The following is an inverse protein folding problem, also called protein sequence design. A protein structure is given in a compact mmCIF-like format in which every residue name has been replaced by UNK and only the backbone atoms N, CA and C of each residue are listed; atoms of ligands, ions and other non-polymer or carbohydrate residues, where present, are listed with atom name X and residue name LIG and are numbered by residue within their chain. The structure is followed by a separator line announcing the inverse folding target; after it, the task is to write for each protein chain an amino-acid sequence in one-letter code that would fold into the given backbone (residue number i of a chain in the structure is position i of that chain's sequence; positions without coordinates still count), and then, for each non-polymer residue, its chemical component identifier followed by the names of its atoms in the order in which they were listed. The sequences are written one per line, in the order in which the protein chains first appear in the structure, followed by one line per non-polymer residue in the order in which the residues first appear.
data_IF_334301899735
#
_entry.id   IF_334301899735
#
_cell.length_a   1.000
_cell.length_b   1.000
_cell.length_c   1.000
_cell.angle_alpha   90.00
_cell.angle_beta   90.00
_cell.angle_gamma   90.00
#
_symmetry.space_group_name_H-M   'P 1'
#
loop_
_entity.id
_entity.type
_entity.pdbx_description
1 polymer ?
#
# COMPACT_ATOMS: atom_id res chain seq x y z
N UNK A 1 -20.36 -38.30 14.45
CA UNK A 1 -19.65 -38.85 12.71
C UNK A 1 -18.94 -37.72 12.60
N UNK A 2 -17.85 -37.19 13.81
CA UNK A 2 -16.46 -38.53 13.31
C UNK A 2 -15.39 -38.38 12.44
N UNK A 3 -14.30 -37.84 12.15
CA UNK A 3 -12.74 -37.71 11.35
C UNK A 3 -13.41 -37.47 10.08
N UNK A 4 -12.29 -36.73 9.09
CA UNK A 4 -11.01 -36.27 9.60
C UNK A 4 -10.15 -37.09 8.16
N UNK A 5 -9.40 -35.76 7.71
CA UNK A 5 -8.56 -36.05 6.12
C UNK A 5 -8.41 -37.23 5.37
N UNK A 6 -8.35 -36.61 3.72
CA UNK A 6 -7.01 -37.42 3.12
C UNK A 6 -6.66 -36.23 2.24
N UNK A 7 -4.91 -36.16 2.75
CA UNK A 7 -4.27 -35.55 1.94
C UNK A 7 -4.41 -36.45 0.29
N UNK A 8 -3.47 -35.77 -0.44
CA UNK A 8 -2.90 -36.36 -1.88
C UNK A 8 -2.57 -34.92 -2.47
N UNK A 9 -0.66 -34.41 -2.51
CA UNK A 9 0.04 -34.94 -3.05
C UNK A 9 0.62 -35.85 -3.87
N UNK A 10 0.47 -35.11 -5.17
CA UNK A 10 1.13 -35.49 -6.33
C UNK A 10 2.54 -34.84 -6.48
N UNK A 11 3.63 -35.46 -5.99
CA UNK A 11 4.94 -35.10 -6.28
C UNK A 11 4.88 -35.80 -7.84
N UNK A 12 5.44 -35.05 -8.92
CA UNK A 12 6.09 -35.13 -10.12
C UNK A 12 7.16 -34.86 -10.24
N UNK A 13 8.11 -36.50 -9.62
CA UNK A 13 9.82 -35.92 -10.13
C UNK A 13 10.44 -36.40 -11.25
N UNK A 14 11.20 -35.96 -12.25
CA UNK A 14 12.56 -36.40 -12.32
C UNK A 14 12.66 -36.90 -13.71
N UNK A 15 13.10 -36.21 -14.74
CA UNK A 15 14.47 -36.60 -15.51
C UNK A 15 14.87 -35.56 -16.62
N UNK A 16 15.88 -34.54 -16.24
CA UNK A 16 17.59 -34.64 -16.43
C UNK A 16 17.34 -35.03 -18.13
N UNK A 17 18.32 -34.03 -18.27
CA UNK A 17 19.16 -34.08 -19.52
C UNK A 17 20.53 -32.98 -19.41
N UNK A 18 21.70 -32.79 -19.17
CA UNK A 18 22.58 -32.04 -19.01
C UNK A 18 23.19 -31.75 -20.83
N UNK A 19 23.01 -31.14 -21.47
CA UNK A 19 23.80 -30.55 -22.61
C UNK A 19 24.90 -28.90 -22.19
N UNK A 20 26.00 -29.60 -22.29
CA UNK A 20 27.02 -29.06 -21.96
C UNK A 20 27.79 -28.72 -23.65
N UNK A 21 27.56 -27.41 -24.34
CA UNK A 21 28.59 -26.99 -25.70
C UNK A 21 29.62 -26.37 -25.36
N UNK A 22 30.74 -27.16 -25.09
CA UNK A 22 32.39 -26.71 -26.03
C UNK A 22 32.07 -26.39 -27.16
N UNK A 23 32.94 -25.46 -27.50
CA UNK A 23 34.27 -24.39 -27.61
C UNK A 23 34.76 -23.64 -28.74
N UNK A 24 35.59 -22.62 -28.18
CA UNK A 24 36.35 -21.97 -29.33
C UNK A 24 35.71 -21.02 -30.50
N UNK A 25 36.15 -19.22 -30.47
CA UNK A 25 37.60 -18.90 -30.41
C UNK A 25 37.83 -17.97 -31.12
N UNK A 26 38.42 -16.94 -30.95
CA UNK A 26 39.57 -16.19 -31.56
C UNK A 26 39.16 -14.60 -31.96
N UNK A 27 39.93 -14.26 -31.74
CA UNK A 27 40.20 -12.20 -31.21
C UNK A 27 39.52 -11.74 -32.85
N UNK A 28 38.92 -10.60 -32.60
CA UNK A 28 39.45 -9.11 -33.10
C UNK A 28 38.15 -7.96 -32.84
N UNK A 29 39.68 -6.82 -32.18
CA UNK A 29 39.58 -5.81 -31.77
C UNK A 29 38.78 -4.75 -32.14
N UNK A 30 37.97 -3.98 -30.94
CA UNK A 30 37.35 -2.56 -31.46
C UNK A 30 37.34 -2.01 -29.77
N UNK A 31 37.95 -0.82 -29.79
CA UNK A 31 38.40 0.28 -28.76
C UNK A 31 37.22 0.86 -28.24
N UNK A 32 36.51 1.12 -27.35
CA UNK A 32 35.90 2.38 -26.95
C UNK A 32 34.26 2.24 -26.62
N UNK A 33 33.57 1.39 -25.81
CA UNK A 33 32.47 1.89 -25.07
C UNK A 33 32.44 1.91 -23.56
N UNK A 34 32.94 3.27 -23.26
CA UNK A 34 32.61 3.16 -21.59
C UNK A 34 31.23 3.63 -21.60
N UNK A 35 30.71 2.42 -21.03
CA UNK A 35 29.41 2.59 -20.17
C UNK A 35 29.72 2.43 -18.95
N UNK A 36 29.22 3.46 -17.57
CA UNK A 36 29.18 3.08 -16.34
C UNK A 36 27.58 1.89 -16.35
N UNK A 37 28.08 0.85 -16.01
CA UNK A 37 27.22 -0.43 -15.49
C UNK A 37 27.03 0.08 -14.15
N UNK A 38 25.71 1.14 -14.22
CA UNK A 38 25.28 1.39 -13.05
C UNK A 38 24.30 0.54 -12.54
N UNK A 39 24.50 -1.05 -12.61
CA UNK A 39 22.90 -1.67 -12.14
C UNK A 39 22.66 -0.50 -10.93
N UNK A 40 21.13 -0.44 -11.09
CA UNK A 40 20.52 -0.11 -10.18
C UNK A 40 20.98 -0.85 -8.37
N UNK A 41 21.49 -0.11 -7.45
CA UNK A 41 21.67 -0.84 -5.91
C UNK A 41 20.18 -1.03 -5.81
N UNK A 42 19.80 -1.74 -5.20
CA UNK A 42 18.54 -1.87 -4.76
C UNK A 42 19.13 -1.26 -3.45
N UNK A 43 17.38 -0.27 -3.70
CA UNK A 43 17.30 0.64 -2.74
C UNK A 43 17.29 -0.34 -1.40
N UNK A 44 17.83 -0.02 -0.21
CA UNK A 44 17.62 -0.35 0.96
C UNK A 44 16.12 0.72 1.23
N UNK A 45 15.38 0.18 2.00
CA UNK A 45 13.77 0.55 2.03
C UNK A 45 14.13 1.78 3.05
N UNK A 46 14.04 2.45 2.48
CA UNK A 46 14.08 4.15 3.41
C UNK A 46 12.49 3.80 3.98
N UNK A 47 12.98 4.04 5.74
CA UNK A 47 11.85 4.38 6.80
C UNK A 47 10.78 5.10 5.72
N UNK A 48 9.45 5.24 5.69
CA UNK A 48 8.30 6.08 4.95
C UNK A 48 8.34 7.46 6.46
N UNK A 49 8.66 9.04 6.05
CA UNK A 49 8.31 9.55 7.30
C UNK A 49 7.18 9.92 7.20
N UNK A 50 6.26 9.26 6.78
CA UNK A 50 4.48 9.55 6.59
C UNK A 50 4.09 8.36 7.99
N UNK A 51 3.38 8.92 8.75
CA UNK A 51 2.86 8.56 10.23
C UNK A 51 0.97 8.57 10.42
N UNK A 52 0.37 7.33 10.74
CA UNK A 52 -1.17 7.62 10.61
C UNK A 52 -1.97 6.69 10.98
N UNK A 53 -3.29 6.77 10.85
CA UNK A 53 -3.91 5.49 11.07
C UNK A 53 -5.46 6.17 10.31
N UNK A 54 -6.27 5.09 10.50
CA UNK A 54 -7.77 5.16 10.07
C UNK A 54 -8.40 4.60 11.04
N UNK A 55 -9.03 5.70 11.97
CA UNK A 55 -9.60 5.04 13.13
C UNK A 55 -11.11 5.05 13.26
N UNK A 56 -11.89 5.35 11.92
CA UNK A 56 -13.05 5.17 11.51
C UNK A 56 -13.10 4.70 10.41
N UNK A 57 -14.15 3.91 10.49
CA UNK A 57 -14.66 3.28 8.97
C UNK A 57 -16.25 2.52 9.27
N UNK A 58 -17.50 3.70 8.56
CA UNK A 58 -18.75 3.01 8.92
C UNK A 58 -19.31 3.55 7.36
N UNK A 59 -20.92 3.04 7.25
CA UNK A 59 -21.06 3.11 5.31
C UNK A 59 -21.49 4.79 4.82
N UNK A 60 -21.00 5.75 6.04
CA UNK A 60 -21.14 7.00 5.42
C UNK A 60 -19.84 8.03 5.71
N UNK A 61 -18.63 7.51 6.12
CA UNK A 61 -17.34 8.05 6.48
C UNK A 61 -16.30 7.53 6.59
N UNK A 62 -15.19 7.60 5.84
CA UNK A 62 -13.93 6.70 6.78
C UNK A 62 -13.08 8.10 6.77
N UNK A 63 -12.62 8.20 8.01
CA UNK A 63 -11.94 9.27 8.59
C UNK A 63 -10.60 8.60 9.72
N UNK A 64 -9.66 9.58 9.60
CA UNK A 64 -8.41 9.51 10.40
C UNK A 64 -7.57 10.23 10.89
N UNK A 65 -5.77 10.22 10.59
CA UNK A 65 -5.07 11.20 10.59
C UNK A 65 -3.89 10.35 9.56
N UNK A 66 -3.11 11.55 9.23
CA UNK A 66 -1.37 11.67 8.56
C UNK A 66 -0.86 12.66 8.81
N UNK A 67 0.51 12.08 8.98
CA UNK A 67 1.02 13.47 8.93
C UNK A 67 2.69 12.71 8.41
N UNK A 68 3.47 14.03 7.86
CA UNK A 68 4.87 13.51 7.59
C UNK A 68 5.41 14.04 8.72
N UNK A 69 6.65 13.73 9.15
CA UNK A 69 7.31 13.67 10.53
C UNK A 69 8.27 14.37 10.05
N UNK A 70 8.89 14.34 8.91
CA UNK A 70 10.06 15.36 8.32
C UNK A 70 9.27 16.73 7.85
N UNK A 71 8.05 17.07 7.82
CA UNK A 71 7.40 18.35 8.11
C UNK A 71 6.11 18.51 8.38
N UNK A 72 6.59 18.23 9.47
CA UNK A 72 4.83 18.47 10.39
C UNK A 72 4.23 19.45 10.60
N UNK A 73 4.33 20.67 9.57
CA UNK A 73 4.03 21.88 9.64
C UNK A 73 3.30 21.61 8.10
N UNK A 74 3.30 21.04 7.13
CA UNK A 74 2.91 20.74 6.28
C UNK A 74 1.69 19.57 5.77
N UNK A 75 0.32 20.09 5.69
CA UNK A 75 -0.50 19.15 5.14
C UNK A 75 -0.32 17.95 4.52
N UNK A 76 -0.21 16.69 4.81
CA UNK A 76 -0.49 15.53 3.85
C UNK A 76 -1.74 15.65 2.98
N UNK A 77 -1.75 15.51 1.53
CA UNK A 77 -3.12 15.35 1.33
C UNK A 77 -3.33 13.80 0.90
N UNK A 78 -3.78 13.14 1.30
CA UNK A 78 -4.47 12.00 1.33
C UNK A 78 -6.13 11.72 0.30
N UNK A 79 -5.56 10.38 -0.11
CA UNK A 79 -6.26 9.85 -1.22
C UNK A 79 -6.97 8.78 -0.86
N UNK A 80 -8.36 8.79 -1.21
CA UNK A 80 -9.48 7.72 -0.86
C UNK A 80 -9.51 6.82 -2.00
N UNK A 81 -9.19 5.57 -1.98
CA UNK A 81 -9.17 4.40 -2.91
C UNK A 81 -10.41 3.90 -2.23
N UNK A 82 -11.19 3.28 -3.21
CA UNK A 82 -12.47 2.24 -3.41
C UNK A 82 -12.38 1.12 -4.62
N UNK A 83 -11.90 -0.20 -4.40
CA UNK A 83 -11.82 -1.17 -5.47
C UNK A 83 -10.71 -0.84 -6.48
N UNK A 84 -9.86 -0.23 -5.48
CA UNK A 84 -8.16 -0.15 -6.10
C UNK A 84 -8.63 1.49 -7.24
N UNK A 85 -9.92 2.09 -7.19
CA UNK A 85 -10.17 3.05 -7.84
C UNK A 85 -9.80 4.37 -6.93
N UNK A 86 -9.52 5.90 -7.29
CA UNK A 86 -8.88 6.56 -6.52
C UNK A 86 -10.41 7.66 -7.04
N UNK A 87 -10.91 7.72 -5.41
CA UNK A 87 -12.06 8.20 -5.64
C UNK A 87 -12.00 10.09 -5.30
N UNK A 88 -11.15 10.30 -4.35
CA UNK A 88 -11.28 11.83 -3.84
C UNK A 88 -10.00 12.12 -3.65
N UNK A 89 -9.27 13.03 -3.40
CA UNK A 89 -7.93 13.72 -2.57
C UNK A 89 -8.30 14.66 -1.40
N UNK A 90 -8.07 14.69 -0.34
CA UNK A 90 -7.93 16.09 0.28
C UNK A 90 -7.33 16.23 1.20
N UNK A 91 -7.41 17.73 1.85
CA UNK A 91 -5.73 17.75 2.66
C UNK A 91 -6.46 17.10 3.87
N UNK A 92 -5.52 16.47 4.50
CA UNK A 92 -5.32 16.42 5.80
C UNK A 92 -4.85 17.33 7.16
N UNK A 93 -5.92 18.00 7.34
CA UNK A 93 -5.73 19.43 8.22
C UNK A 93 -6.92 19.88 8.98
N UNK A 94 -7.45 18.56 9.13
CA UNK A 94 -8.68 18.93 10.55
C UNK A 94 -8.16 19.12 11.72
N UNK A 95 -8.16 19.96 12.96
CA UNK A 95 -7.68 19.52 13.73
C UNK A 95 -8.25 18.59 14.69
N UNK A 96 -7.87 18.06 15.48
CA UNK A 96 -7.60 16.95 16.25
C UNK A 96 -6.71 17.18 17.73
N UNK A 97 -7.74 17.80 18.66
CA UNK A 97 -7.03 17.95 20.05
C UNK A 97 -6.00 17.39 20.85
N UNK A 98 -6.62 15.75 21.04
CA UNK A 98 -5.97 14.46 20.97
C UNK A 98 -4.78 14.60 20.35
N UNK A 99 -4.19 14.87 19.22
CA UNK A 99 -3.75 14.74 18.75
C UNK A 99 -2.05 16.07 18.95
N UNK A 100 -2.62 16.99 19.39
CA UNK A 100 -1.98 18.38 20.16
C UNK A 100 -0.46 17.74 21.27
N UNK A 101 -1.27 17.09 21.85
CA UNK A 101 0.02 16.61 23.17
C UNK A 101 0.57 15.35 22.43
N UNK A 102 0.32 14.63 21.67
CA UNK A 102 1.29 13.39 21.30
C UNK A 102 1.86 13.52 20.07
N UNK A 103 1.58 14.62 19.23
CA UNK A 103 1.74 14.38 17.62
C UNK A 103 2.50 15.78 17.30
N UNK A 104 1.91 16.42 17.66
CA UNK A 104 2.28 18.27 17.33
C UNK A 104 1.33 19.00 17.12
N UNK A 105 0.80 19.40 16.05
CA UNK A 105 -0.05 21.26 15.94
C UNK A 105 -1.22 20.04 15.86
N UNK A 106 -1.49 18.82 15.71
CA UNK A 106 -3.00 18.48 15.53
C UNK A 106 -3.65 18.41 14.45
N UNK A 107 -3.25 18.84 13.66
CA UNK A 107 -3.81 19.84 11.73
C UNK A 107 -3.72 18.49 11.36
N UNK A 108 -3.61 17.08 11.46
CA UNK A 108 -3.19 15.62 10.85
C UNK A 108 -4.74 15.43 10.39
N UNK A 109 -6.08 15.68 10.74
CA UNK A 109 -7.04 14.86 10.79
C UNK A 109 -7.39 14.69 8.70
N UNK A 110 -8.29 13.41 8.58
CA UNK A 110 -9.18 13.34 7.39
C UNK A 110 -10.50 13.18 7.25
N UNK A 111 -10.96 13.05 6.55
CA UNK A 111 -12.43 12.49 6.67
C UNK A 111 -13.25 12.65 5.60
N UNK A 112 -13.38 11.47 4.71
CA UNK A 112 -14.50 11.60 3.24
C UNK A 112 -15.69 10.66 3.62
N UNK A 113 -16.44 11.18 2.96
CA UNK A 113 -17.94 10.57 2.49
C UNK A 113 -17.34 9.26 1.59
N UNK A 114 -18.22 8.13 2.33
CA UNK A 114 -18.17 7.35 1.52
C UNK A 114 -19.86 7.92 0.22
N UNK A 115 -18.81 7.05 -1.35
CA UNK A 115 -20.12 7.45 -2.32
C UNK A 115 -21.18 6.59 -2.52
N UNK A 116 -22.11 7.00 -2.68
CA UNK A 116 -23.33 6.47 -3.04
C UNK A 116 -23.54 4.99 -3.53
N UNK A 117 -22.66 5.29 -4.77
CA UNK A 117 -22.47 4.04 -5.62
C UNK A 117 -21.53 2.95 -4.87
N UNK A 118 -20.96 2.91 -3.71
CA UNK A 118 -20.46 1.77 -2.85
C UNK A 118 -21.41 1.35 -2.01
N UNK A 119 -22.98 2.01 -1.97
CA UNK A 119 -23.78 1.56 -0.65
C UNK A 119 -24.72 0.66 -1.50
N UNK A 120 -24.19 -0.23 -2.39
CA UNK A 120 -25.08 -1.41 -3.36
C UNK A 120 -25.63 -2.54 -2.43
N UNK A 121 -25.06 -2.98 -1.30
CA UNK A 121 -24.72 -4.59 -0.61
C UNK A 121 -23.86 -5.29 -1.14
N UNK A 122 -22.91 -5.16 -1.90
CA UNK A 122 -22.01 -5.56 -2.03
C UNK A 122 -20.67 -5.35 -1.01
N UNK A 123 -19.68 -6.53 -1.29
CA UNK A 123 -18.27 -5.78 -0.43
C UNK A 123 -17.51 -4.90 -1.01
N UNK A 124 -17.07 -4.04 -0.92
CA UNK A 124 -15.66 -2.86 -0.80
C UNK A 124 -14.57 -3.17 -0.58
N UNK A 125 -13.70 -2.91 -0.42
CA UNK A 125 -12.35 -2.60 -0.38
C UNK A 125 -12.06 -1.13 0.08
N UNK A 126 -11.67 -0.29 0.91
CA UNK A 126 -10.88 0.95 1.01
C UNK A 126 -9.17 1.18 1.09
N UNK A 127 -8.78 1.47 0.45
CA UNK A 127 -6.93 2.29 0.62
C UNK A 127 -7.05 3.25 0.97
N UNK A 128 -6.12 3.89 1.55
CA UNK A 128 -5.95 5.30 1.80
C UNK A 128 -4.53 5.49 2.00
N UNK A 129 -4.07 6.53 1.05
CA UNK A 129 -2.74 6.52 0.48
C UNK A 129 -2.64 8.08 0.87
N UNK A 130 -1.06 8.55 1.52
CA UNK A 130 -0.38 9.73 1.02
C UNK A 130 -0.33 9.96 -0.35
N UNK A 131 -0.68 11.07 -0.80
CA UNK A 131 -0.61 11.77 -2.35
C UNK A 131 0.57 11.47 -2.94
N UNK A 132 1.31 10.93 -4.07
CA UNK A 132 2.53 10.94 -4.36
C UNK A 132 3.59 10.32 -3.52
N UNK A 133 2.75 9.47 -2.67
CA UNK A 133 3.65 8.51 -2.00
C UNK A 133 3.37 6.82 -2.05
N UNK A 134 4.13 6.07 -1.88
CA UNK A 134 3.89 4.82 -2.40
C UNK A 134 2.79 4.07 -0.51
N UNK A 135 2.78 5.35 0.56
CA UNK A 135 2.28 4.94 1.84
C UNK A 135 0.98 4.95 1.79
N UNK A 136 0.65 4.04 2.37
CA UNK A 136 -1.04 3.40 2.92
C UNK A 136 -0.84 3.58 4.32
N UNK A 137 -2.21 4.17 4.56
CA UNK A 137 -2.42 4.59 5.95
C UNK A 137 -3.05 3.31 6.32
N UNK A 138 -2.51 2.54 7.74
CA UNK A 138 -2.95 2.09 8.46
C UNK A 138 -4.64 2.07 8.82
N UNK A 139 -5.16 0.58 8.77
CA UNK A 139 -6.10 0.96 9.43
C UNK A 139 -5.84 0.24 11.40
N UNK A 140 -6.51 1.03 12.45
CA UNK A 140 -6.32 0.86 13.61
C UNK A 140 -7.45 -1.12 13.79
N UNK A 141 -6.42 -1.75 14.96
CA UNK A 141 -7.49 -2.43 15.35
C UNK A 141 -9.06 -2.67 15.85
N UNK A 142 -9.85 -3.74 15.09
CA UNK A 142 -11.40 -3.21 15.12
C UNK A 142 -11.60 -2.43 14.29
N UNK A 143 -10.96 -2.19 13.00
CA UNK A 143 -11.06 -0.90 11.88
C UNK A 143 -10.93 -1.81 10.66
N UNK A 144 -11.99 -2.26 9.61
CA UNK A 144 -11.63 -2.97 8.72
C UNK A 144 -12.01 -2.30 7.44
N UNK A 145 -11.06 -2.18 6.76
CA UNK A 145 -10.73 -1.78 5.50
C UNK A 145 -12.31 -2.11 4.09
N UNK A 146 -12.53 -3.44 4.33
CA UNK A 146 -13.66 -3.95 3.72
C UNK A 146 -14.74 -3.65 4.58
N UNK A 147 -16.20 -3.21 3.45
CA UNK A 147 -17.20 -3.15 4.07
C UNK A 147 -18.37 -3.31 2.68
N UNK A 148 -19.46 -3.58 4.00
CA UNK A 148 -20.76 -4.19 2.67
C UNK A 148 -21.53 -3.23 3.21
N UNK A 149 -22.05 -1.95 2.41
CA UNK A 149 -23.44 -1.15 2.85
C UNK A 149 -24.57 -1.07 2.04
N UNK A 150 -25.68 -0.70 2.27
CA UNK A 150 -26.75 -0.85 1.68
C UNK A 150 -27.41 0.91 1.36
N UNK A 151 -27.88 1.18 0.50
CA UNK A 151 -29.10 2.36 0.60
C UNK A 151 -29.96 2.32 2.08
N UNK A 152 -29.80 3.88 2.49
CA UNK A 152 -30.72 4.48 3.91
C UNK A 152 -32.22 4.00 3.62
#
# INVERSE_FOLDING_TARGET
MKHLKRFSILIALVNILMTACTQGGSNSSAPGQNNPSSSPSSSAKAKSPYYGAVDKRDCDTVAGWVTDFGKPEVSVNVELYVDNKLIETIPAQNLRPDLVKSVGTGRYGFSFNIPSAYKDGRPHTIKIGAAGSEYQVPFLDGVFASFECKPA
#
